data_IF_081383091977
#
_entry.id   IF_081383091977
#
_cell.length_a   1.000
_cell.length_b   1.000
_cell.length_c   1.000
_cell.angle_alpha   90.00
_cell.angle_beta   90.00
_cell.angle_gamma   90.00
#
_symmetry.space_group_name_H-M   'P 1'
#
loop_
_entity.id
_entity.type
_entity.pdbx_description
1 polymer ?
#
# COMPACT_ATOMS: atom_id res chain seq x y z
N UNK A 1 11.51 -99.67 -11.92
CA UNK A 1 10.86 -98.87 -12.48
C UNK A 1 11.29 -97.93 -10.78
N UNK A 2 11.63 -96.70 -11.71
CA UNK A 2 12.31 -95.44 -10.92
C UNK A 2 11.41 -94.34 -10.93
N UNK A 3 11.11 -93.79 -9.65
CA UNK A 3 10.38 -92.72 -9.47
C UNK A 3 10.67 -91.26 -10.61
N UNK A 4 10.04 -90.83 -11.42
CA UNK A 4 10.40 -89.51 -11.61
C UNK A 4 9.58 -88.52 -10.69
N UNK A 5 10.62 -87.91 -9.77
CA UNK A 5 10.85 -86.63 -9.35
C UNK A 5 10.00 -84.84 -10.42
N UNK A 6 8.97 -84.59 -10.09
CA UNK A 6 8.58 -83.02 -10.93
C UNK A 6 9.78 -82.33 -9.59
N UNK A 7 9.98 -81.57 -10.09
CA UNK A 7 11.04 -80.05 -9.85
C UNK A 7 9.59 -79.04 -10.07
N UNK A 8 8.80 -78.52 -9.66
CA UNK A 8 8.24 -77.36 -9.69
C UNK A 8 8.94 -75.92 -9.19
N UNK A 9 9.17 -75.43 -10.35
CA UNK A 9 10.60 -73.89 -10.19
C UNK A 9 9.04 -73.05 -10.09
N UNK A 10 8.73 -72.61 -8.85
CA UNK A 10 8.04 -71.59 -8.42
C UNK A 10 8.54 -70.15 -8.83
N UNK A 11 7.88 -69.67 -9.87
CA UNK A 11 8.43 -68.21 -10.33
C UNK A 11 7.58 -67.09 -9.43
N UNK A 12 8.00 -66.56 -8.43
CA UNK A 12 7.93 -65.52 -7.86
C UNK A 12 7.91 -64.23 -8.12
N UNK A 13 7.25 -63.59 -9.53
CA UNK A 13 7.11 -62.28 -10.11
C UNK A 13 6.87 -61.53 -8.54
N UNK A 14 7.62 -60.49 -8.01
CA UNK A 14 7.71 -59.47 -7.17
C UNK A 14 7.93 -58.38 -8.29
N UNK A 15 6.21 -57.93 -8.55
CA UNK A 15 6.27 -56.81 -9.33
C UNK A 15 6.99 -55.81 -8.13
N UNK A 16 8.03 -55.35 -7.91
CA UNK A 16 7.90 -53.65 -7.67
C UNK A 16 7.36 -52.92 -8.29
N UNK A 17 6.02 -52.80 -7.78
CA UNK A 17 5.12 -51.21 -7.92
C UNK A 17 5.96 -49.96 -7.35
N UNK A 18 6.87 -50.13 -8.18
CA UNK A 18 7.44 -47.99 -7.72
C UNK A 18 6.41 -47.51 -8.02
N UNK A 19 5.71 -46.90 -6.84
CA UNK A 19 4.99 -45.55 -6.63
C UNK A 19 6.08 -44.42 -7.09
N UNK A 20 6.25 -43.96 -8.37
CA UNK A 20 5.98 -43.17 -8.97
C UNK A 20 5.52 -42.07 -8.53
N UNK A 21 5.95 -41.25 -6.51
CA UNK A 21 5.77 -40.18 -6.31
C UNK A 21 6.12 -38.83 -7.18
N UNK A 22 5.60 -39.22 -8.32
CA UNK A 22 5.76 -38.13 -9.12
C UNK A 22 5.41 -36.48 -7.99
N UNK A 23 5.95 -35.70 -7.37
CA UNK A 23 5.55 -34.52 -7.04
C UNK A 23 4.59 -33.88 -7.87
N UNK A 24 3.56 -34.16 -7.49
CA UNK A 24 2.36 -32.87 -7.80
C UNK A 24 2.94 -32.02 -7.27
N UNK A 25 3.67 -31.10 -7.87
CA UNK A 25 4.07 -29.58 -7.80
C UNK A 25 2.41 -29.10 -6.81
N UNK A 26 2.34 -28.81 -5.73
CA UNK A 26 1.47 -28.67 -5.30
C UNK A 26 1.09 -27.32 -6.14
N UNK A 27 -0.26 -27.06 -6.93
CA UNK A 27 0.05 -26.04 -7.99
C UNK A 27 -1.15 -25.05 -6.66
N UNK A 28 -0.11 -23.73 -6.40
CA UNK A 28 -0.57 -23.13 -5.19
C UNK A 28 -1.78 -22.18 -5.90
N UNK A 29 -2.93 -23.12 -5.42
CA UNK A 29 -4.46 -23.04 -5.59
C UNK A 29 -4.69 -21.86 -4.43
N UNK A 30 -5.49 -20.75 -4.85
CA UNK A 30 -5.63 -19.69 -3.51
C UNK A 30 -6.64 -21.20 -2.85
N UNK A 31 -5.97 -21.27 -1.64
CA UNK A 31 -6.87 -22.04 -0.98
C UNK A 31 -7.86 -21.23 0.11
N UNK A 32 -9.34 -21.27 -0.43
CA UNK A 32 -10.21 -20.27 0.43
C UNK A 32 -10.02 -20.29 1.92
N UNK A 33 -9.60 -19.36 2.47
CA UNK A 33 -9.00 -18.60 3.70
C UNK A 33 -9.68 -17.78 4.28
N UNK A 34 -9.69 -18.14 5.64
CA UNK A 34 -10.19 -16.88 6.68
C UNK A 34 -9.71 -15.35 6.31
N UNK A 35 -10.24 -14.45 6.61
CA UNK A 35 -10.07 -13.03 6.59
C UNK A 35 -8.81 -13.20 7.64
N UNK A 36 -7.58 -12.24 6.88
CA UNK A 36 -6.93 -11.59 8.04
C UNK A 36 -7.22 -10.57 9.29
N UNK A 37 -6.95 -9.87 10.35
CA UNK A 37 -7.58 -9.31 11.35
C UNK A 37 -8.27 -7.73 10.39
N UNK A 38 -6.66 -7.29 9.91
CA UNK A 38 -7.26 -6.55 8.76
C UNK A 38 -8.35 -6.18 7.81
N UNK A 39 -8.30 -7.61 6.88
CA UNK A 39 -9.47 -7.59 6.14
C UNK A 39 -10.67 -7.66 7.16
N UNK A 40 -11.02 -8.75 8.32
CA UNK A 40 -12.16 -8.72 8.69
C UNK A 40 -12.45 -7.18 9.57
N UNK A 41 -11.77 -6.27 9.49
CA UNK A 41 -11.93 -5.11 10.33
C UNK A 41 -12.59 -4.02 9.07
N UNK A 42 -12.14 -4.04 7.94
CA UNK A 42 -12.23 -3.11 6.95
C UNK A 42 -13.64 -3.60 6.57
N UNK A 43 -13.66 -5.17 6.05
CA UNK A 43 -15.27 -5.79 5.45
C UNK A 43 -16.14 -5.04 6.89
N UNK A 44 -15.69 -5.07 7.93
CA UNK A 44 -17.05 -4.66 9.21
C UNK A 44 -17.67 -3.34 8.81
N UNK A 45 -16.43 -2.47 8.51
CA UNK A 45 -17.01 -1.07 7.82
C UNK A 45 -17.73 -0.72 7.21
N UNK A 46 -17.65 -1.28 5.50
CA UNK A 46 -18.32 -1.26 4.56
C UNK A 46 -19.70 -2.16 4.44
N UNK A 47 -19.25 -3.23 5.40
CA UNK A 47 -20.46 -4.34 5.54
C UNK A 47 -21.29 -5.03 4.49
N UNK A 48 -19.91 -5.36 3.50
CA UNK A 48 -20.74 -5.86 2.21
C UNK A 48 -21.72 -4.86 1.43
N UNK A 49 -21.54 -3.55 1.24
CA UNK A 49 -21.90 -2.66 0.29
C UNK A 49 -21.96 -3.21 -1.34
N UNK A 50 -22.80 -4.32 -1.72
CA UNK A 50 -22.94 -4.48 -2.92
C UNK A 50 -22.89 -3.63 -4.43
N UNK A 51 -23.49 -2.36 -4.34
CA UNK A 51 -22.90 -1.53 -5.18
C UNK A 51 -21.28 -1.50 -5.42
N UNK A 52 -20.51 -1.55 -4.64
CA UNK A 52 -19.42 -0.92 -4.29
C UNK A 52 -18.37 -2.12 -5.10
N UNK A 53 -18.47 -3.84 -4.95
CA UNK A 53 -18.29 -4.82 -6.26
C UNK A 53 -18.44 -4.09 -7.28
N UNK A 54 -19.62 -4.01 -7.81
CA UNK A 54 -19.83 -3.20 -8.90
C UNK A 54 -19.02 -2.29 -9.45
N UNK A 55 -19.02 -1.09 -8.50
CA UNK A 55 -18.34 0.42 -9.33
C UNK A 55 -16.87 -0.21 -9.47
N UNK A 56 -16.26 -1.17 -8.51
CA UNK A 56 -15.20 -1.60 -8.36
C UNK A 56 -14.74 -2.78 -9.70
N UNK A 57 -15.62 -3.37 -10.10
CA UNK A 57 -15.59 -4.19 -10.92
C UNK A 57 -15.25 -3.23 -12.96
N UNK A 58 -16.34 -2.18 -12.31
CA UNK A 58 -15.97 -1.45 -13.81
C UNK A 58 -15.03 -0.48 -13.74
N UNK A 59 -14.38 0.44 -12.46
CA UNK A 59 -13.53 1.37 -12.58
C UNK A 59 -12.04 0.79 -12.39
N UNK A 60 -12.24 -0.61 -11.93
CA UNK A 60 -10.89 -1.42 -11.94
C UNK A 60 -10.99 -2.37 -12.84
N UNK A 61 -11.32 -2.27 -14.08
CA UNK A 61 -11.38 -3.10 -15.32
C UNK A 61 -11.13 -4.53 -15.06
N UNK A 62 -12.37 -4.82 -14.50
CA UNK A 62 -11.58 -6.34 -13.90
C UNK A 62 -13.36 -7.05 -14.58
N UNK A 63 -12.33 -8.26 -14.75
CA UNK A 63 -13.22 -9.26 -15.95
C UNK A 63 -13.97 -10.20 -15.83
N UNK A 64 -15.32 -10.20 -15.90
CA UNK A 64 -16.13 -11.50 -15.11
C UNK A 64 -15.06 -13.08 -15.36
N UNK A 65 -14.84 -13.08 -16.45
CA UNK A 65 -14.00 -14.08 -16.98
C UNK A 65 -13.01 -14.39 -16.34
N UNK A 66 -12.53 -14.30 -15.84
CA UNK A 66 -10.76 -13.97 -14.76
C UNK A 66 -11.01 -14.51 -13.69
N UNK A 67 -12.15 -14.05 -12.89
CA UNK A 67 -12.89 -13.76 -11.37
C UNK A 67 -13.97 -14.40 -11.28
N UNK A 68 -14.44 -15.31 -12.10
CA UNK A 68 -15.99 -16.03 -11.92
C UNK A 68 -16.01 -16.82 -10.88
N UNK A 69 -14.81 -17.71 -10.83
CA UNK A 69 -14.61 -19.10 -9.98
C UNK A 69 -13.81 -18.60 -8.76
N UNK A 70 -13.15 -16.84 -8.76
CA UNK A 70 -12.89 -16.40 -7.01
C UNK A 70 -13.60 -15.21 -6.66
N UNK A 71 -15.06 -15.85 -7.08
CA UNK A 71 -15.79 -14.86 -6.14
C UNK A 71 -16.49 -13.66 -6.78
N UNK A 72 -16.17 -13.15 -8.11
CA UNK A 72 -16.79 -12.32 -8.57
C UNK A 72 -18.01 -12.09 -8.45
N UNK A 73 -19.38 -13.32 -8.41
CA UNK A 73 -20.48 -13.08 -8.05
C UNK A 73 -20.51 -13.17 -6.89
N UNK A 74 -19.83 -13.78 -6.20
CA UNK A 74 -20.25 -13.65 -4.55
C UNK A 74 -19.28 -12.82 -3.81
N UNK A 75 -19.29 -11.69 -4.02
CA UNK A 75 -18.24 -10.46 -3.65
C UNK A 75 -18.25 -10.42 -2.23
N UNK A 76 -19.54 -10.54 -1.38
CA UNK A 76 -19.71 -10.86 -0.02
C UNK A 76 -18.94 -12.14 0.59
N UNK A 77 -18.41 -12.94 -0.15
CA UNK A 77 -18.18 -14.14 0.28
C UNK A 77 -16.49 -13.99 0.60
N UNK A 78 -16.04 -13.31 1.74
CA UNK A 78 -15.23 -13.14 2.37
C UNK A 78 -13.80 -14.10 2.41
N UNK A 79 -14.20 -15.62 2.14
CA UNK A 79 -13.23 -16.56 1.87
C UNK A 79 -12.45 -16.47 0.85
N UNK A 80 -13.19 -15.90 -0.62
CA UNK A 80 -12.78 -15.34 -1.77
C UNK A 80 -11.95 -14.81 -1.99
N UNK A 81 -11.42 -14.03 -3.32
CA UNK A 81 -10.33 -13.37 -3.63
C UNK A 81 -10.48 -12.19 -4.00
N UNK A 82 -11.89 -12.66 -4.72
CA UNK A 82 -12.23 -11.03 -5.36
C UNK A 82 -12.71 -10.37 -4.00
N UNK A 83 -13.33 -10.93 -2.97
CA UNK A 83 -14.05 -10.11 -1.79
C UNK A 83 -12.94 -9.90 -1.38
N UNK A 84 -12.22 -10.28 -0.81
CA UNK A 84 -10.44 -9.09 -0.40
C UNK A 84 -9.59 -8.85 -1.21
N UNK A 85 -10.03 -8.41 -2.65
CA UNK A 85 -9.33 -7.60 -3.89
C UNK A 85 -10.57 -6.17 -4.27
N UNK A 86 -12.06 -6.40 -3.49
CA UNK A 86 -12.30 -5.26 -3.39
C UNK A 86 -12.15 -4.43 -1.77
N UNK A 87 -11.87 -5.25 -1.17
CA UNK A 87 -11.71 -5.07 0.57
C UNK A 87 -10.58 -3.64 0.22
N UNK A 88 -9.46 -4.29 -0.20
CA UNK A 88 -8.29 -3.45 -0.53
C UNK A 88 -8.37 -2.84 -1.39
N UNK A 89 -9.40 -2.06 -2.42
CA UNK A 89 -9.83 -1.48 -2.94
C UNK A 89 -10.83 -0.44 -2.48
N UNK A 90 -11.41 -0.67 -1.49
CA UNK A 90 -12.24 -0.20 -0.56
C UNK A 90 -11.09 0.98 0.42
N UNK A 91 -9.98 0.30 1.03
CA UNK A 91 -8.94 0.73 1.76
C UNK A 91 -8.09 2.02 1.01
N UNK A 92 -8.33 1.74 -0.63
CA UNK A 92 -7.80 2.97 -1.62
C UNK A 92 -8.69 3.92 -1.38
N UNK A 93 -9.92 3.95 -1.45
CA UNK A 93 -11.28 4.73 -1.98
C UNK A 93 -11.42 5.36 -0.54
N UNK A 94 -11.23 4.96 1.05
CA UNK A 94 -11.84 5.55 1.83
C UNK A 94 -10.73 5.12 3.11
N UNK A 95 -9.65 5.06 2.94
CA UNK A 95 -8.59 4.76 4.13
C UNK A 95 -7.90 6.06 4.65
N UNK A 96 -7.76 6.64 3.61
CA UNK A 96 -7.00 8.28 3.59
C UNK A 96 -8.39 9.03 3.39
N UNK A 97 -7.94 10.52 4.36
CA UNK A 97 -8.82 11.38 4.13
C UNK A 97 -9.07 11.87 3.25
N UNK A 98 -10.53 11.82 2.24
CA UNK A 98 -11.12 12.17 1.71
C UNK A 98 -11.33 13.86 1.50
N UNK A 99 -10.93 14.80 0.70
CA UNK A 99 -11.89 15.70 0.56
C UNK A 99 -12.03 16.94 1.55
N UNK A 100 -10.66 17.19 2.17
CA UNK A 100 -10.46 18.37 3.09
C UNK A 100 -9.18 19.20 2.43
N UNK A 101 -10.13 20.70 2.29
CA UNK A 101 -9.61 21.79 1.54
C UNK A 101 -7.75 22.29 2.23
N UNK A 102 -7.89 21.64 3.57
CA UNK A 102 -6.44 21.43 3.78
C UNK A 102 -6.03 20.10 3.92
N UNK A 103 -5.36 19.48 3.06
CA UNK A 103 -4.23 18.58 3.51
C UNK A 103 -3.64 18.67 4.91
N UNK A 104 -3.99 18.13 5.80
CA UNK A 104 -2.64 18.24 7.04
C UNK A 104 -1.89 17.93 6.75
N UNK A 105 -0.21 18.69 7.29
CA UNK A 105 0.60 19.48 6.34
C UNK A 105 1.60 18.62 6.12
N UNK A 106 1.38 16.69 7.06
CA UNK A 106 1.79 15.60 7.04
C UNK A 106 1.47 14.46 5.95
N UNK A 107 0.25 14.50 4.98
CA UNK A 107 -0.24 13.92 4.11
C UNK A 107 0.41 14.22 2.97
N UNK A 108 1.30 12.60 2.48
CA UNK A 108 2.30 12.93 1.09
C UNK A 108 1.00 13.67 -0.12
N UNK A 109 -0.04 12.92 -0.57
CA UNK A 109 -0.63 13.11 -1.61
C UNK A 109 -2.44 12.78 -1.35
N UNK A 110 -2.62 13.89 -2.20
CA UNK A 110 -4.45 13.65 -2.18
C UNK A 110 -4.24 12.16 -2.63
N UNK A 111 -5.14 11.37 -1.73
CA UNK A 111 -5.77 10.12 -2.02
C UNK A 111 -6.69 9.70 -2.85
N UNK A 112 -7.80 10.62 -3.77
CA UNK A 112 -8.28 10.63 -4.87
C UNK A 112 -7.69 10.98 -6.01
N UNK A 113 -6.87 11.86 -5.88
CA UNK A 113 -6.62 12.36 -7.41
C UNK A 113 -5.10 11.70 -7.27
N UNK A 114 -4.32 11.54 -6.77
CA UNK A 114 -2.56 10.39 -6.82
C UNK A 114 -3.18 8.75 -6.96
N UNK A 115 -4.12 8.12 -5.39
CA UNK A 115 -3.45 6.89 -5.05
C UNK A 115 -4.29 6.05 -5.54
N UNK A 116 -6.01 6.73 -5.88
CA UNK A 116 -6.99 6.15 -6.18
C UNK A 116 -6.77 6.34 -8.12
N UNK A 117 -7.05 7.54 -8.36
CA UNK A 117 -6.80 7.58 -9.92
C UNK A 117 -5.58 6.83 -10.68
N UNK A 118 -4.48 7.03 -9.89
CA UNK A 118 -3.31 5.48 -10.11
C UNK A 118 -3.72 4.54 -10.27
N UNK A 119 -4.49 3.98 -9.34
CA UNK A 119 -5.09 2.43 -9.00
C UNK A 119 -6.22 2.06 -10.26
N UNK A 120 -6.86 2.62 -10.49
CA UNK A 120 -8.00 2.72 -11.51
C UNK A 120 -7.72 2.46 -12.85
N UNK A 121 -8.33 1.59 -13.41
CA UNK A 121 -7.76 1.28 -14.92
C UNK A 121 -8.70 1.67 -15.81
N UNK A 122 -9.13 3.14 -15.83
CA UNK A 122 -10.18 3.61 -16.70
C UNK A 122 -10.41 2.98 -18.16
N UNK A 123 -11.13 3.00 -18.61
CA UNK A 123 -11.39 2.29 -19.82
C UNK A 123 -11.02 3.05 -21.26
N UNK A 124 -10.49 4.67 -20.82
CA UNK A 124 -10.08 5.75 -22.02
C UNK A 124 -8.66 5.89 -21.63
N UNK A 125 -7.91 5.26 -20.75
CA UNK A 125 -6.64 6.03 -20.08
C UNK A 125 -7.13 7.21 -19.67
N UNK A 126 -6.48 7.62 -19.02
CA UNK A 126 -6.27 9.38 -18.39
C UNK A 126 -5.04 10.09 -18.05
N UNK A 127 -4.85 10.62 -17.53
CA UNK A 127 -3.24 11.66 -17.33
C UNK A 127 -2.47 10.31 -16.22
N UNK A 128 -2.88 9.54 -15.89
CA UNK A 128 -2.50 8.64 -15.20
C UNK A 128 -1.84 7.68 -15.62
N UNK A 129 -2.43 6.61 -16.72
CA UNK A 129 -1.56 5.53 -17.51
C UNK A 129 -2.80 5.32 -18.73
N UNK A 130 -2.41 4.60 -19.72
CA UNK A 130 -2.97 4.04 -20.57
C UNK A 130 -4.04 3.26 -19.76
N UNK A 131 -4.32 2.40 -20.70
CA UNK A 131 -5.95 1.16 -20.46
C UNK A 131 -5.21 -0.18 -19.89
N UNK A 132 -5.41 -0.43 -18.42
CA UNK A 132 -5.10 -1.78 -18.32
C UNK A 132 -6.47 -2.97 -17.35
N UNK A 133 -5.81 -4.03 -17.25
CA UNK A 133 -6.98 -5.02 -16.33
C UNK A 133 -6.16 -5.21 -15.40
N UNK A 134 -7.15 -5.32 -14.39
CA UNK A 134 -6.68 -5.99 -13.10
C UNK A 134 -7.12 -7.65 -13.04
N UNK A 135 -5.67 -8.48 -13.01
CA UNK A 135 -5.92 -9.71 -12.99
C UNK A 135 -5.78 -10.60 -11.86
N UNK A 136 -5.87 -11.88 -12.10
CA UNK A 136 -5.52 -12.22 -10.89
C UNK A 136 -4.97 -13.57 -11.39
N UNK A 137 -3.59 -14.49 -11.26
CA UNK A 137 -3.37 -16.03 -11.12
C UNK A 137 -2.48 -16.44 -9.98
N UNK A 138 -2.47 -17.96 -10.38
CA UNK A 138 -2.24 -18.73 -9.11
C UNK A 138 -1.09 -18.32 -8.86
N UNK A 139 -0.11 -17.86 -9.92
CA UNK A 139 0.88 -18.30 -9.49
C UNK A 139 1.97 -16.66 -10.93
N UNK A 140 2.55 -16.12 -10.56
CA UNK A 140 3.25 -15.54 -11.20
C UNK A 140 4.61 -15.44 -11.65
N UNK A 141 5.49 -15.53 -12.62
CA UNK A 141 6.87 -15.78 -12.82
C UNK A 141 7.82 -15.04 -11.84
N UNK A 142 8.50 -15.59 -11.21
CA UNK A 142 9.63 -14.68 -10.39
C UNK A 142 9.20 -15.54 -8.83
N UNK A 143 10.54 -15.76 -8.00
CA UNK A 143 9.54 -16.13 -6.87
C UNK A 143 9.48 -14.94 -5.96
N UNK A 144 8.60 -15.46 -5.04
CA UNK A 144 7.33 -14.45 -4.23
C UNK A 144 6.87 -13.29 -4.52
N UNK A 145 6.73 -13.58 -6.20
CA UNK A 145 5.64 -11.86 -6.49
C UNK A 145 4.33 -12.28 -6.31
N UNK A 146 3.80 -11.27 -5.37
CA UNK A 146 2.95 -11.11 -5.32
C UNK A 146 1.90 -9.98 -5.95
N UNK A 147 2.52 -9.34 -6.82
CA UNK A 147 1.81 -8.87 -7.94
C UNK A 147 2.87 -8.35 -8.94
N UNK A 148 2.32 -7.86 -10.38
CA UNK A 148 2.79 -7.21 -11.26
C UNK A 148 2.18 -6.69 -12.32
N UNK A 149 2.70 -5.08 -12.77
CA UNK A 149 2.47 -4.50 -14.12
C UNK A 149 2.89 -5.29 -14.98
N UNK A 150 2.50 -5.39 -16.66
CA UNK A 150 2.74 -6.23 -17.11
C UNK A 150 2.57 -5.05 -18.74
N UNK A 151 3.38 -4.52 -19.02
CA UNK A 151 3.00 -3.94 -20.83
C UNK A 151 2.93 -4.76 -21.22
N UNK A 152 2.13 -4.65 -22.36
CA UNK A 152 1.59 -5.24 -23.54
C UNK A 152 1.12 -4.45 -24.82
N UNK A 153 2.13 -4.26 -25.55
CA UNK A 153 2.45 -3.38 -26.97
C UNK A 153 1.07 -3.31 -28.28
N UNK A 154 0.99 -4.37 -28.04
CA UNK A 154 -0.60 -4.59 -28.95
C UNK A 154 -1.74 -5.02 -28.02
N UNK A 155 -1.55 -5.10 -26.50
CA UNK A 155 -3.04 -5.51 -26.05
C UNK A 155 -3.42 -4.40 -24.76
N UNK A 156 -4.30 -4.80 -23.75
CA UNK A 156 -4.52 -3.54 -22.67
C UNK A 156 -2.84 -4.18 -21.74
N UNK A 157 -2.72 -2.94 -21.06
CA UNK A 157 -1.62 -3.58 -19.69
C UNK A 157 -2.23 -4.01 -18.93
N UNK A 158 -1.47 -5.09 -17.72
CA UNK A 158 -2.25 -5.68 -16.65
C UNK A 158 -1.80 -5.24 -15.66
N UNK A 159 -2.51 -5.35 -14.74
CA UNK A 159 -2.17 -5.27 -12.91
C UNK A 159 -2.70 -6.59 -12.51
N UNK A 160 -1.54 -7.24 -12.52
CA UNK A 160 -1.95 -8.75 -12.17
C UNK A 160 -1.48 -9.53 -10.90
N UNK A 161 -2.73 -9.84 -9.87
CA UNK A 161 -2.18 -9.84 -8.24
C UNK A 161 -2.10 -11.75 -8.51
N UNK A 162 -1.35 -12.21 -7.34
CA UNK A 162 -0.97 -13.61 -7.47
C UNK A 162 -1.33 -14.10 -6.06
N UNK A 163 -2.36 -15.38 -5.94
CA UNK A 163 -2.47 -16.21 -5.06
C UNK A 163 -2.04 -15.95 -3.59
N UNK A 164 -0.78 -15.45 -3.55
CA UNK A 164 0.47 -15.15 -2.39
C UNK A 164 -0.33 -13.90 -1.56
N UNK A 165 -0.80 -13.06 -2.16
CA UNK A 165 -1.58 -11.35 -2.48
C UNK A 165 -2.56 -11.74 -0.86
N UNK A 166 -3.08 -13.29 -1.59
CA UNK A 166 -4.90 -13.26 -1.09
C UNK A 166 -4.57 -13.94 0.28
N UNK A 167 -3.51 -15.20 0.74
CA UNK A 167 -3.51 -15.94 1.52
C UNK A 167 -3.75 -15.38 2.65
N UNK A 168 -4.44 -16.26 3.48
CA UNK A 168 -4.37 -16.13 4.97
C UNK A 168 -3.32 -16.42 5.93
N UNK A 169 -2.28 -17.30 5.42
CA UNK A 169 -1.16 -17.75 5.91
C UNK A 169 -0.09 -17.33 5.19
N UNK A 170 0.93 -16.81 6.59
CA UNK A 170 2.42 -16.37 6.35
C UNK A 170 2.75 -15.33 7.06
N UNK A 171 4.02 -14.86 7.16
CA UNK A 171 4.17 -13.79 8.21
C UNK A 171 3.52 -12.54 8.00
N UNK A 172 3.01 -11.65 8.90
CA UNK A 172 2.14 -10.80 9.35
C UNK A 172 2.48 -9.64 8.42
N UNK A 173 1.61 -9.13 8.06
CA UNK A 173 1.16 -7.95 7.27
C UNK A 173 1.36 -8.22 5.51
N UNK A 174 2.17 -9.76 4.98
CA UNK A 174 2.03 -9.85 3.55
C UNK A 174 0.88 -10.05 2.83
N UNK A 175 0.22 -10.69 3.76
CA UNK A 175 -1.52 -10.52 3.15
C UNK A 175 -2.64 -9.78 3.78
N UNK A 176 -2.01 -9.14 4.47
CA UNK A 176 -3.00 -7.62 4.88
C UNK A 176 -3.75 -7.18 3.75
N UNK A 177 -5.03 -6.33 3.51
CA UNK A 177 -5.65 -5.41 3.32
C UNK A 177 -4.94 -4.75 2.90
N UNK A 178 -4.07 -3.81 3.93
CA UNK A 178 -2.83 -2.88 3.58
C UNK A 178 -2.16 -3.10 2.26
N UNK A 179 -1.53 -4.24 2.85
CA UNK A 179 -0.59 -4.58 1.78
C UNK A 179 -0.90 -4.46 0.38
N UNK A 180 -2.08 -5.45 0.04
CA UNK A 180 -3.15 -5.57 -0.77
C UNK A 180 -3.24 -3.85 -1.24
N UNK A 181 -4.08 -2.96 -1.24
CA UNK A 181 -4.15 -1.80 -1.63
C UNK A 181 -2.71 -1.06 -1.70
N UNK A 182 -1.57 -1.32 -1.41
CA UNK A 182 -0.57 -0.69 -1.83
C UNK A 182 0.52 -1.40 -2.77
N UNK A 183 0.19 -2.69 -3.02
CA UNK A 183 0.46 -3.84 -4.44
C UNK A 183 -0.45 -2.71 -5.35
N UNK A 184 -1.61 -2.36 -5.06
CA UNK A 184 -2.19 -2.17 -6.66
C UNK A 184 -1.98 -0.96 -6.52
N UNK A 185 -1.72 -0.06 -5.56
CA UNK A 185 -1.17 1.52 -5.77
C UNK A 185 0.27 1.66 -6.73
N UNK A 186 1.32 0.76 -5.97
CA UNK A 186 2.29 0.03 -6.54
C UNK A 186 2.32 -0.27 -8.59
N UNK A 187 1.77 -1.28 -8.64
CA UNK A 187 1.75 -1.80 -9.87
C UNK A 187 1.00 -1.04 -10.77
N UNK A 188 0.20 -0.32 -9.89
CA UNK A 188 -0.48 0.67 -11.00
C UNK A 188 0.21 2.15 -11.52
N UNK A 189 1.28 2.74 -11.10
CA UNK A 189 2.42 3.46 -10.64
C UNK A 189 3.57 3.18 -12.18
N UNK A 190 3.62 1.63 -11.84
CA UNK A 190 4.26 1.00 -13.41
C UNK A 190 3.53 1.80 -14.69
N UNK A 191 1.98 1.85 -14.61
CA UNK A 191 1.54 2.19 -15.70
C UNK A 191 1.45 3.63 -15.56
N UNK A 192 1.62 4.01 -14.67
CA UNK A 192 2.35 5.67 -15.22
C UNK A 192 3.41 6.04 -15.89
N UNK A 193 4.73 5.21 -15.17
CA UNK A 193 5.91 5.41 -15.59
C UNK A 193 6.03 4.86 -17.14
N UNK A 194 5.21 3.93 -17.61
CA UNK A 194 5.03 3.52 -18.80
C UNK A 194 4.57 4.34 -19.93
N UNK A 195 3.57 5.12 -19.71
CA UNK A 195 2.89 6.08 -20.69
C UNK A 195 3.93 7.43 -20.63
N UNK A 196 4.95 8.06 -19.70
CA UNK A 196 5.62 8.51 -19.42
C UNK A 196 6.94 8.18 -19.57
N UNK A 197 7.03 6.94 -21.00
CA UNK A 197 8.36 6.51 -21.44
C UNK A 197 9.53 5.98 -20.58
N UNK A 198 9.46 5.99 -19.35
CA UNK A 198 10.23 5.24 -18.19
C UNK A 198 10.12 3.77 -18.38
N UNK A 199 10.98 3.13 -18.03
CA UNK A 199 11.22 1.47 -17.87
C UNK A 199 10.47 1.15 -17.07
N UNK A 200 8.94 0.78 -16.92
CA UNK A 200 8.46 0.39 -15.93
C UNK A 200 8.74 -1.49 -15.37
N UNK A 201 10.07 -1.79 -15.85
CA UNK A 201 9.91 -3.31 -15.89
C UNK A 201 11.03 -3.09 -14.75
N UNK A 202 10.12 -3.93 -13.74
CA UNK A 202 10.73 -4.82 -12.48
C UNK A 202 12.48 -4.85 -12.44
N UNK A 203 12.95 -4.15 -11.79
CA UNK A 203 14.81 -3.92 -12.01
C UNK A 203 14.78 -3.45 -10.54
N UNK A 204 15.56 -4.41 -9.79
CA UNK A 204 16.14 -4.03 -8.16
C UNK A 204 17.03 -2.84 -8.25
N UNK A 205 17.30 -2.02 -8.93
CA UNK A 205 18.36 -0.83 -9.53
C UNK A 205 17.94 0.53 -9.90
N UNK A 206 16.70 0.10 -10.20
CA UNK A 206 15.94 0.99 -11.05
C UNK A 206 14.33 1.52 -10.59
N UNK A 207 13.63 0.97 -11.30
CA UNK A 207 12.24 1.90 -11.38
C UNK A 207 11.51 1.51 -9.88
N UNK A 208 12.01 0.11 -9.77
CA UNK A 208 11.36 -0.26 -8.53
C UNK A 208 11.82 0.39 -7.22
N UNK A 209 13.24 0.65 -7.33
CA UNK A 209 14.06 1.07 -5.89
C UNK A 209 13.44 1.99 -5.11
N UNK A 210 13.78 2.08 -4.04
CA UNK A 210 13.06 3.06 -3.03
C UNK A 210 14.29 4.39 -3.23
N UNK A 211 14.02 5.59 -4.15
CA UNK A 211 14.82 6.85 -4.00
C UNK A 211 13.87 7.59 -3.34
N UNK A 212 14.26 8.42 -1.87
CA UNK A 212 13.72 8.87 -1.03
C UNK A 212 13.99 10.13 -1.93
N UNK A 213 13.06 11.16 -1.50
CA UNK A 213 12.44 12.67 -1.38
C UNK A 213 11.79 12.89 -0.61
N UNK A 214 12.55 14.13 0.12
CA UNK A 214 11.90 14.93 1.10
C UNK A 214 10.48 15.88 0.13
N UNK A 215 9.10 15.58 1.01
CA UNK A 215 7.96 16.51 0.66
C UNK A 215 8.20 17.78 -0.38
N UNK A 216 8.83 18.29 0.23
CA UNK A 216 9.46 19.51 -0.58
C UNK A 216 9.72 19.74 -1.45
N UNK A 217 10.22 18.72 -2.12
CA UNK A 217 10.57 18.52 -3.55
C UNK A 217 9.48 18.72 -4.56
N UNK A 218 8.35 18.05 -4.37
CA UNK A 218 6.85 18.24 -4.96
C UNK A 218 6.06 19.19 -4.32
N UNK A 219 6.27 20.49 -4.71
CA UNK A 219 5.51 21.52 -4.07
C UNK A 219 3.81 21.79 -4.10
N UNK A 220 3.29 20.81 -4.39
CA UNK A 220 1.69 20.24 -3.59
C UNK A 220 1.62 18.82 -3.38
N UNK A 221 3.02 18.21 -3.55
CA UNK A 221 2.59 16.58 -2.77
C UNK A 221 1.66 15.67 -4.19
N UNK A 222 2.03 16.28 -5.27
CA UNK A 222 1.29 15.92 -6.48
C UNK A 222 2.12 14.58 -7.03
N UNK A 223 1.06 12.79 -6.86
CA UNK A 223 2.26 12.31 -7.31
C UNK A 223 2.49 12.62 -8.83
N UNK A 224 1.78 13.14 -9.65
CA UNK A 224 1.99 13.17 -11.10
C UNK A 224 2.54 14.94 -11.37
N UNK A 225 2.85 15.44 -10.87
CA UNK A 225 3.86 16.95 -11.14
C UNK A 225 5.33 16.53 -12.12
N UNK A 226 4.95 17.19 -13.11
CA UNK A 226 6.57 17.03 -13.65
C UNK A 226 7.05 18.94 -13.21
N UNK A 227 8.23 18.75 -12.66
CA UNK A 227 8.82 20.53 -12.28
C UNK A 227 10.01 20.25 -13.56
N UNK A 228 9.70 21.45 -13.95
CA UNK A 228 10.72 22.12 -14.93
C UNK A 228 11.19 20.86 -16.00
N UNK A 229 10.13 20.32 -16.85
CA UNK A 229 10.26 19.62 -18.18
C UNK A 229 11.64 18.32 -17.31
N UNK A 230 11.98 18.25 -16.35
CA UNK A 230 12.56 17.08 -15.91
C UNK A 230 11.30 15.95 -15.02
N UNK A 231 10.98 14.71 -15.85
CA UNK A 231 10.44 13.74 -15.03
C UNK A 231 10.91 13.45 -13.76
N UNK A 232 11.11 14.25 -12.72
CA UNK A 232 11.45 13.62 -11.20
C UNK A 232 9.87 12.38 -10.82
N UNK A 233 10.00 11.22 -11.40
CA UNK A 233 9.64 10.12 -11.30
C UNK A 233 9.71 9.78 -9.75
N UNK A 234 8.44 9.28 -8.77
CA UNK A 234 8.59 8.90 -7.72
C UNK A 234 8.87 7.44 -8.28
N UNK A 235 9.84 6.75 -7.40
CA UNK A 235 9.95 5.20 -7.38
C UNK A 235 8.86 4.04 -7.28
N UNK A 236 8.20 3.04 -7.67
CA UNK A 236 7.19 2.36 -6.88
C UNK A 236 7.25 2.27 -5.59
N UNK A 237 8.23 1.60 -5.13
CA UNK A 237 8.58 1.57 -3.49
C UNK A 237 8.02 2.73 -2.65
N UNK A 238 8.63 3.94 -3.35
CA UNK A 238 8.46 4.74 -2.18
C UNK A 238 6.64 5.13 -2.45
N UNK A 239 6.23 5.33 -3.38
CA UNK A 239 4.68 5.56 -3.68
C UNK A 239 4.16 4.73 -2.98
N UNK A 240 4.12 3.53 -2.88
CA UNK A 240 4.09 2.26 -2.11
C UNK A 240 4.06 2.41 -0.20
N UNK A 241 5.26 2.79 0.05
CA UNK A 241 5.69 3.68 1.56
C UNK A 241 4.47 4.92 2.01
N UNK A 242 4.37 5.64 0.85
CA UNK A 242 4.14 7.18 1.12
C UNK A 242 1.98 6.96 1.14
N UNK A 243 1.97 5.94 0.08
CA UNK A 243 0.42 5.13 0.78
C UNK A 243 0.01 4.92 1.82
N UNK A 244 0.95 4.21 2.84
CA UNK A 244 0.87 3.21 3.44
C UNK A 244 0.75 4.52 4.80
N UNK A 245 1.96 5.16 4.45
CA UNK A 245 2.43 6.07 6.03
C UNK A 245 1.14 7.26 6.03
N UNK A 246 0.46 7.53 4.70
CA UNK A 246 -1.16 8.35 4.58
C UNK A 246 -1.80 7.64 5.54
N UNK A 247 -1.91 6.33 5.41
CA UNK A 247 -3.09 5.18 5.87
C UNK A 247 -2.92 5.07 7.31
N UNK A 248 -1.79 5.29 7.78
CA UNK A 248 -1.31 5.22 9.23
C UNK A 248 -1.63 6.66 9.57
N UNK A 249 -0.85 7.51 9.21
CA UNK A 249 -1.07 8.78 9.72
C UNK A 249 -1.87 9.95 9.68
N UNK A 250 -2.49 10.15 8.46
CA UNK A 250 -3.85 10.27 7.86
C UNK A 250 -5.25 10.01 7.28
N UNK A 251 -5.86 8.81 8.50
CA UNK A 251 -6.50 7.89 8.05
C UNK A 251 -7.97 8.68 7.63
N UNK A 252 -8.47 8.05 6.54
CA UNK A 252 -10.17 8.77 6.63
C UNK A 252 -10.70 7.73 8.17
N UNK A 253 -12.33 8.44 8.13
CA UNK A 253 -12.55 8.21 9.31
C UNK A 253 -13.18 6.75 9.73
N UNK A 254 -13.31 5.99 8.45
CA UNK A 254 -13.74 4.47 8.13
C UNK A 254 -12.65 3.64 8.32
N UNK A 255 -11.65 4.29 8.79
CA UNK A 255 -9.98 3.29 8.39
C UNK A 255 -9.97 2.57 9.84
N UNK A 256 -9.72 1.38 9.79
CA UNK A 256 -10.09 0.30 10.72
C UNK A 256 -8.68 0.47 11.81
N UNK A 257 -8.09 0.90 13.41
CA UNK A 257 -7.28 1.18 13.82
C UNK A 257 -6.21 0.15 13.50
N UNK A 258 -6.59 -1.19 13.56
CA UNK A 258 -5.87 -2.44 12.77
C UNK A 258 -5.65 -2.28 11.13
N UNK A 259 -6.29 -1.63 10.77
CA UNK A 259 -5.37 -1.03 9.35
C UNK A 259 -4.32 -0.36 9.16
N UNK A 260 -4.51 0.74 10.14
CA UNK A 260 -3.33 2.05 10.27
C UNK A 260 -2.32 1.18 10.53
N UNK A 261 -2.24 0.03 11.68
CA UNK A 261 -1.12 -0.17 12.47
C UNK A 261 -0.17 -1.27 11.54
N UNK A 262 -1.10 -2.11 10.39
CA UNK A 262 -0.41 -2.99 9.98
C UNK A 262 0.11 -1.59 8.74
N UNK A 263 -0.49 -1.02 8.54
CA UNK A 263 0.19 0.22 7.31
C UNK A 263 1.31 0.64 8.13
N UNK A 264 1.73 0.82 9.15
CA UNK A 264 2.74 1.82 9.47
C UNK A 264 3.68 0.27 9.65
N UNK A 265 3.53 -0.86 9.82
CA UNK A 265 4.53 -1.99 10.10
C UNK A 265 5.30 -1.95 8.79
N UNK A 266 4.07 -2.03 7.96
CA UNK A 266 4.75 -2.96 6.21
C UNK A 266 4.99 -1.42 6.11
N UNK A 267 4.87 -0.12 5.81
CA UNK A 267 6.15 0.86 5.40
C UNK A 267 7.38 0.80 5.72
N UNK A 268 7.36 0.40 7.48
CA UNK A 268 8.57 0.61 7.83
C UNK A 268 9.35 -0.85 7.29
N UNK A 269 8.74 -1.69 7.19
CA UNK A 269 9.13 -2.70 6.82
C UNK A 269 10.13 -2.94 5.20
N UNK A 270 9.37 -2.13 4.35
CA UNK A 270 9.15 -1.75 2.75
C UNK A 270 10.62 -0.87 2.80
N UNK A 271 10.41 0.44 3.39
CA UNK A 271 11.55 1.47 3.52
C UNK A 271 12.28 0.89 4.18
N UNK A 272 12.64 -0.50 4.93
CA UNK A 272 14.01 -0.97 5.31
C UNK A 272 14.63 -2.45 4.70
N UNK A 273 13.96 -2.71 3.70
CA UNK A 273 14.39 -3.71 3.18
C UNK A 273 14.07 -3.48 2.07
N UNK A 274 14.15 -2.43 1.33
CA UNK A 274 14.27 -1.59 0.12
C UNK A 274 14.73 -0.40 -0.16
N UNK A 275 15.15 -0.07 0.61
CA UNK A 275 16.15 1.21 0.24
C UNK A 275 17.52 0.70 -0.31
N UNK A 276 17.40 0.59 -1.72
CA UNK A 276 18.57 1.14 -2.39
C UNK A 276 20.03 1.73 -1.79
N UNK A 277 20.87 0.86 -0.92
CA UNK A 277 21.87 2.30 -0.18
C UNK A 277 22.50 2.49 -1.57
N UNK A 278 21.65 4.57 -1.70
CA UNK A 278 22.15 4.85 -2.91
C UNK A 278 24.01 5.46 -2.43
N UNK A 279 24.26 4.96 -3.71
CA UNK A 279 26.04 4.74 -3.93
C UNK A 279 25.74 5.37 -5.16
N UNK A 280 25.01 6.33 -5.41
CA UNK A 280 25.39 7.37 -6.44
C UNK A 280 27.00 7.99 -6.41
N UNK A 281 27.94 8.53 -7.57
CA UNK A 281 28.76 8.76 -7.24
C UNK A 281 28.71 10.20 -7.23
N UNK A 282 29.68 11.43 -6.47
CA UNK A 282 29.26 12.34 -6.43
C UNK A 282 29.19 13.72 -7.41
N UNK A 283 29.25 12.83 -8.97
CA UNK A 283 29.29 13.50 -10.34
C UNK A 283 27.58 14.06 -10.58
N UNK A 284 26.72 13.60 -10.03
CA UNK A 284 25.26 13.57 -9.92
C UNK A 284 24.37 14.49 -8.92
N UNK A 285 25.30 15.40 -8.16
CA UNK A 285 24.73 16.06 -6.78
C UNK A 285 23.53 15.61 -5.88
N UNK A 286 23.49 14.81 -6.18
CA UNK A 286 22.54 14.00 -4.84
C UNK A 286 23.20 13.31 -3.72
N UNK A 287 22.84 13.67 -2.29
CA UNK A 287 23.36 14.00 -1.29
C UNK A 287 22.94 12.40 -1.01
N UNK A 288 24.36 11.59 -0.16
CA UNK A 288 23.79 10.30 0.93
C UNK A 288 22.92 10.72 1.61
N UNK A 289 21.67 10.12 1.96
CA UNK A 289 20.87 9.97 2.53
C UNK A 289 21.54 8.70 3.81
N UNK A 290 21.34 9.08 5.07
CA UNK A 290 22.62 8.30 5.92
C UNK A 290 21.52 6.49 6.09
N UNK A 291 22.45 5.59 6.74
CA UNK A 291 22.06 4.56 6.21
C UNK A 291 20.94 3.76 7.42
N UNK A 292 20.11 4.47 7.91
CA UNK A 292 18.53 4.68 8.67
C UNK A 292 17.59 4.68 7.73
N UNK A 293 16.39 3.60 7.83
CA UNK A 293 15.22 4.25 6.93
C UNK A 293 14.66 5.96 7.05
N UNK A 294 15.07 6.33 5.79
CA UNK A 294 14.50 7.74 5.24
C UNK A 294 13.54 8.44 5.96
N UNK A 295 12.25 7.46 6.22
CA UNK A 295 11.59 7.52 7.07
C UNK A 295 10.93 6.52 7.67
N UNK A 296 9.84 7.10 8.66
CA UNK A 296 8.75 5.74 9.19
C UNK A 296 7.87 7.04 9.63
N UNK A 297 6.20 6.38 9.03
CA UNK A 297 5.14 6.80 9.50
C UNK A 297 4.94 7.35 10.88
N UNK A 298 4.90 9.12 11.10
CA UNK A 298 4.79 9.83 11.68
C UNK A 298 5.98 10.16 12.27
N UNK A 299 6.74 10.48 10.93
CA UNK A 299 8.06 11.15 11.12
C UNK A 299 8.16 12.05 9.48
N UNK A 300 6.30 12.88 9.09
CA UNK A 300 7.07 13.47 8.06
C UNK A 300 8.14 14.54 8.18
N UNK A 301 9.32 14.56 7.71
CA UNK A 301 10.13 15.58 8.27
C UNK A 301 9.31 17.08 7.27
N UNK A 302 9.04 17.66 8.32
CA UNK A 302 8.05 18.44 7.93
C UNK A 302 8.85 19.71 7.25
N UNK A 303 9.35 19.35 6.15
CA UNK A 303 9.54 20.86 5.11
C UNK A 303 11.26 20.31 5.23
N UNK A 304 12.12 20.37 4.48
CA UNK A 304 13.89 20.42 4.89
C UNK A 304 14.16 21.12 5.27
N UNK A 305 13.94 22.56 6.49
CA UNK A 305 14.83 23.26 7.13
C UNK A 305 15.90 22.15 7.46
N UNK A 306 17.06 22.55 7.27
CA UNK A 306 18.41 22.12 7.91
C UNK A 306 18.16 22.23 9.38
N UNK A 307 18.47 20.93 10.34
CA UNK A 307 18.29 21.34 11.86
C UNK A 307 19.57 21.72 11.77
N UNK A 308 19.58 23.06 11.94
CA UNK A 308 20.52 24.11 12.63
C UNK A 308 19.95 23.64 14.15
N UNK A 309 20.50 23.43 14.99
CA UNK A 309 19.66 23.56 16.55
C UNK A 309 19.74 24.79 16.68
N UNK A 310 18.16 24.90 17.71
CA UNK A 310 17.84 26.06 17.95
C UNK A 310 18.81 27.00 18.60
N UNK A 311 19.18 28.11 18.35
CA UNK A 311 19.99 29.43 18.80
C UNK A 311 19.67 29.36 20.09
N UNK A 312 21.06 28.95 21.09
CA UNK A 312 20.63 29.03 22.72
C UNK A 312 19.72 30.07 23.07
N UNK A 313 18.71 30.02 23.93
CA UNK A 313 17.79 31.25 24.29
C UNK A 313 18.54 31.84 24.67
N UNK A 314 18.80 33.34 23.80
CA UNK A 314 18.62 34.45 24.33
C UNK A 314 18.81 34.72 25.57
N UNK A 315 19.60 34.83 26.65
CA UNK A 315 19.58 35.02 28.29
C UNK A 315 18.43 35.96 28.43
N UNK A 316 17.16 35.30 29.06
CA UNK A 316 16.07 36.25 29.19
C UNK A 316 15.91 37.34 30.03
N UNK A 317 15.82 38.31 29.32
CA UNK A 317 15.59 39.43 30.14
C UNK A 317 13.56 39.37 29.78
N UNK A 318 12.92 39.51 30.67
CA UNK A 318 11.40 38.99 30.97
C UNK A 318 10.72 40.35 30.79
N UNK A 319 11.12 41.52 29.86
CA UNK A 319 10.17 42.18 29.86
C UNK A 319 9.29 42.67 28.76
N UNK A 320 8.15 42.22 28.64
CA UNK A 320 6.77 42.95 28.17
C UNK A 320 6.21 41.58 27.99
N UNK A 321 4.87 41.74 28.42
CA UNK A 321 3.48 41.06 28.18
C UNK A 321 2.70 41.27 26.76
N UNK A 322 3.44 40.68 25.71
CA UNK A 322 2.34 40.49 24.71
C UNK A 322 1.79 39.57 24.39
N UNK A 323 0.46 39.65 24.43
CA UNK A 323 -0.67 38.90 23.80
C UNK A 323 -0.13 37.69 22.69
N UNK A 324 0.29 36.78 22.61
CA UNK A 324 0.42 35.68 21.21
C UNK A 324 -0.48 34.96 21.69
N UNK A 325 -0.91 34.89 20.32
CA UNK A 325 -2.76 33.92 19.59
C UNK A 325 -2.42 32.73 20.32
N UNK A 326 -1.36 31.60 20.84
CA UNK A 326 -1.68 30.37 20.73
C UNK A 326 -1.76 29.97 22.04
N UNK A 327 -2.49 30.49 22.95
CA UNK A 327 -3.57 29.75 24.29
C UNK A 327 -4.95 29.70 23.74
N UNK A 328 -5.40 29.90 22.69
CA UNK A 328 -6.91 29.14 22.65
C UNK A 328 -7.15 27.34 22.30
N UNK A 329 -6.79 26.79 23.26
CA UNK A 329 -6.68 25.07 23.79
C UNK A 329 -6.76 24.53 24.80
N UNK A 330 -6.34 25.37 25.98
CA UNK A 330 -6.70 24.40 26.93
C UNK A 330 -7.50 25.29 28.46
N UNK A 331 -8.58 25.71 28.34
CA UNK A 331 -9.60 25.76 29.15
C UNK A 331 -10.74 24.99 29.41
N UNK A 332 -10.82 24.17 29.91
CA UNK A 332 -11.82 22.82 30.43
C UNK A 332 -13.05 23.35 30.71
N UNK A 333 -13.73 22.51 30.28
CA UNK A 333 -15.13 22.06 31.15
C UNK A 333 -14.51 21.62 33.00
N UNK A 334 -14.30 21.81 33.43
CA UNK A 334 -13.90 21.66 34.91
C UNK A 334 -15.00 22.43 36.08
N UNK A 335 -15.60 21.87 37.02
CA UNK A 335 -16.42 22.40 37.93
C UNK A 335 -15.58 22.10 38.88
N UNK A 336 -14.79 23.15 39.71
CA UNK A 336 -14.54 22.97 41.22
C UNK A 336 -15.53 22.63 41.97
N UNK A 337 -15.33 21.81 42.95
CA UNK A 337 -15.74 21.18 44.02
C UNK A 337 -16.38 22.05 45.53
N UNK A 338 -15.85 23.70 45.43
CA UNK A 338 -16.42 24.14 46.68
C UNK A 338 -17.26 25.52 45.89
N UNK A 339 -17.85 25.30 44.43
CA UNK A 339 -18.45 26.13 43.90
C UNK A 339 -18.34 27.72 43.41
N UNK A 340 -16.83 27.85 43.28
CA UNK A 340 -16.49 28.48 42.68
C UNK A 340 -16.42 28.39 41.45
N UNK A 341 -17.19 29.75 40.91
CA UNK A 341 -17.15 30.50 39.04
C UNK A 341 -15.99 31.13 39.01
N UNK A 342 -15.32 30.32 38.05
CA UNK A 342 -14.51 31.24 37.19
C UNK A 342 -15.04 32.27 35.92
N UNK A 343 -14.93 33.98 36.23
CA UNK A 343 -15.25 34.13 35.19
C UNK A 343 -14.08 34.58 34.26
N UNK A 344 -13.68 34.41 33.25
CA UNK A 344 -13.13 34.53 32.12
C UNK A 344 -13.46 35.78 31.63
N UNK A 345 -12.63 37.00 31.21
CA UNK A 345 -12.67 38.34 31.04
C UNK A 345 -13.81 38.77 30.20
N UNK A 346 -14.77 39.71 30.25
CA UNK A 346 -15.54 40.24 29.99
C UNK A 346 -15.14 41.28 28.44
N UNK A 347 -15.63 41.15 27.13
CA UNK A 347 -14.95 42.23 25.96
C UNK A 347 -15.62 43.24 26.12
N UNK A 348 -15.05 43.95 26.80
CA UNK A 348 -15.60 45.74 26.62
C UNK A 348 -14.40 46.24 25.71
N UNK A 349 -14.34 46.29 24.35
CA UNK A 349 -13.32 47.47 23.53
C UNK A 349 -13.69 48.18 23.69
N UNK A 350 -13.04 49.55 23.44
CA UNK A 350 -13.19 51.19 23.39
C UNK A 350 -14.25 51.68 21.92
N UNK A 351 -15.27 51.95 22.28
CA UNK A 351 -15.52 52.99 21.10
C UNK A 351 -15.13 54.00 20.27
#
# INVERSE_FOLDING_TARGET
>A
MKTVRSASVGLVLLTMGGILMIPHAAFADCTPMAMTLTDSAVFAVHGCDVRFPQWNAKEFNIEEEEWRTRGYHAACNTTLEYAKHWNAVYLIWRGNMFGRPTFGPQAFHDPERDYLEAARALDRGGRWHDKFEHRMKDVLPGRDAESRFTYRPFAVNLVTSACVLYSGVGSYGVHSVTNRAANFVHESWHAWQDINGINARHNTKGVDGYFYHPKAQYSGGDLWQEKNGHRNSHSVFQVQVEFLCDTADNPGPFTPFVARVSAQIYATSLATSRLLSATRTPEDGLVRLGTGPAYTCGSPDLLGEPVTPPPPPPASTCNSCTIDVECIGFCRDRRLEDGGLIRCCDDEGPR
#
